data_IF_878006154791
#
_entry.id   IF_878006154791
#
_cell.length_a   1.000
_cell.length_b   1.000
_cell.length_c   1.000
_cell.angle_alpha   90.00
_cell.angle_beta   90.00
_cell.angle_gamma   90.00
#
_symmetry.space_group_name_H-M   'P 1'
#
loop_
_entity.id
_entity.type
_entity.pdbx_description
1 polymer ?
#
# COMPACT_ATOMS: atom_id res chain seq x y z
N UNK A 1 18.28 -5.78 17.96
CA UNK A 1 17.18 -5.80 17.22
C UNK A 1 16.26 -6.01 15.86
N UNK A 2 16.85 -6.96 15.21
CA UNK A 2 16.52 -6.65 13.45
C UNK A 2 15.24 -7.25 13.34
N UNK A 3 14.14 -6.57 13.38
CA UNK A 3 12.85 -7.87 12.91
C UNK A 3 12.50 -7.42 11.08
N UNK A 4 12.59 -8.25 10.52
CA UNK A 4 11.92 -8.01 9.15
C UNK A 4 10.86 -8.28 8.80
N UNK A 5 10.05 -7.53 8.44
CA UNK A 5 8.51 -7.60 8.07
C UNK A 5 8.58 -7.53 6.35
N UNK A 6 8.14 -8.62 6.25
CA UNK A 6 7.80 -9.25 4.70
C UNK A 6 6.35 -9.09 4.49
N UNK A 7 5.70 -8.23 3.41
CA UNK A 7 4.40 -7.98 3.08
C UNK A 7 4.48 -7.84 1.49
N UNK A 8 3.91 -9.41 1.65
CA UNK A 8 3.30 -9.98 -0.06
C UNK A 8 1.96 -9.02 -0.05
N UNK A 9 1.29 -8.20 -1.75
CA UNK A 9 0.53 -7.75 -1.22
C UNK A 9 -0.23 -8.23 -2.94
N UNK A 10 -1.51 -8.82 -2.49
CA UNK A 10 -2.27 -9.67 -3.46
C UNK A 10 -3.54 -8.32 -4.34
N UNK A 11 -3.47 -8.09 -5.11
CA UNK A 11 -4.87 -7.27 -5.41
C UNK A 11 -5.56 -7.09 -6.79
N UNK A 12 -7.17 -7.33 -6.53
CA UNK A 12 -7.71 -7.19 -8.27
C UNK A 12 -9.16 -6.03 -7.86
N UNK A 13 -9.16 -4.94 -8.70
CA UNK A 13 -9.70 -4.12 -8.70
C UNK A 13 -10.51 -3.92 -10.31
N UNK A 14 -11.75 -3.44 -10.19
CA UNK A 14 -12.71 -2.96 -10.87
C UNK A 14 -12.88 -1.67 -11.42
N UNK A 15 -12.65 -0.72 -12.22
CA UNK A 15 -12.29 0.10 -12.62
C UNK A 15 -13.17 0.59 -13.64
N UNK A 16 -13.83 2.00 -13.53
CA UNK A 16 -14.92 2.57 -14.34
C UNK A 16 -14.50 4.14 -14.37
N UNK A 17 -14.13 4.34 -16.07
CA UNK A 17 -13.83 5.48 -16.11
C UNK A 17 -15.09 6.65 -16.22
N UNK A 18 -15.13 7.07 -15.22
CA UNK A 18 -16.49 8.60 -14.71
C UNK A 18 -16.04 9.53 -15.76
N UNK A 19 -14.88 9.69 -16.58
CA UNK A 19 -15.10 11.35 -17.47
C UNK A 19 -13.10 10.79 -18.03
N UNK A 20 -13.35 11.32 -19.12
CA UNK A 20 -12.43 10.92 -20.30
C UNK A 20 -12.69 11.51 -21.45
N UNK A 21 -12.03 12.61 -21.46
CA UNK A 21 -11.32 13.44 -22.81
C UNK A 21 -10.10 13.54 -23.40
N UNK A 22 -9.94 13.76 -24.23
CA UNK A 22 -8.45 13.95 -24.83
C UNK A 22 -7.29 14.14 -23.98
N UNK A 23 -7.22 15.06 -22.71
CA UNK A 23 -6.16 15.57 -22.10
C UNK A 23 -6.92 14.95 -20.77
N UNK A 24 -7.60 14.27 -20.28
CA UNK A 24 -8.16 13.76 -18.86
C UNK A 24 -8.73 13.09 -18.77
N UNK A 25 -8.07 11.67 -17.90
CA UNK A 25 -8.99 10.21 -17.64
C UNK A 25 -9.36 10.39 -15.88
N UNK A 26 -10.59 10.07 -15.64
CA UNK A 26 -10.68 10.65 -14.14
C UNK A 26 -11.53 8.36 -13.97
N UNK A 27 -10.89 7.60 -12.75
CA UNK A 27 -11.74 6.31 -12.97
C UNK A 27 -11.75 6.04 -11.18
N UNK A 28 -13.23 5.45 -11.25
CA UNK A 28 -13.07 5.09 -9.91
C UNK A 28 -13.73 3.56 -9.76
N UNK A 29 -13.41 2.63 -8.78
CA UNK A 29 -13.75 1.52 -8.50
C UNK A 29 -13.62 1.06 -7.33
N UNK A 30 -13.74 -0.01 -7.50
CA UNK A 30 -13.59 -1.06 -5.91
C UNK A 30 -12.84 -2.48 -6.23
N UNK A 31 -12.37 -3.02 -5.08
CA UNK A 31 -11.81 -4.21 -5.74
C UNK A 31 -11.57 -4.87 -4.45
N UNK A 32 -10.54 -5.63 -4.22
CA UNK A 32 -10.38 -6.49 -3.18
C UNK A 32 -8.96 -6.79 -3.20
N UNK A 33 -8.65 -6.88 -1.76
CA UNK A 33 -6.85 -7.19 -1.82
C UNK A 33 -6.83 -8.08 -0.93
N UNK A 34 -5.87 -8.95 -0.72
CA UNK A 34 -5.25 -10.24 0.13
C UNK A 34 -3.97 -9.90 0.47
N UNK A 35 -3.30 -10.26 1.92
CA UNK A 35 -2.38 -9.82 2.63
C UNK A 35 -1.46 -11.09 2.79
N UNK A 36 -0.46 -11.51 2.19
CA UNK A 36 0.29 -12.48 2.75
C UNK A 36 1.39 -11.91 3.80
N UNK A 37 1.46 -12.48 5.01
CA UNK A 37 2.20 -11.39 6.13
C UNK A 37 3.19 -12.48 6.39
N UNK A 38 4.72 -12.68 6.35
CA UNK A 38 5.74 -13.13 6.99
C UNK A 38 5.92 -12.03 8.18
N UNK A 39 5.98 -11.92 9.27
CA UNK A 39 6.60 -11.83 10.62
C UNK A 39 7.50 -12.56 11.45
N UNK A 40 8.64 -12.43 11.00
CA UNK A 40 9.71 -13.20 12.08
C UNK A 40 10.38 -12.45 12.75
N UNK A 41 9.54 -12.54 14.22
CA UNK A 41 10.14 -11.61 15.38
C UNK A 41 11.19 -12.56 16.34
N UNK A 42 12.61 -12.46 16.18
CA UNK A 42 13.67 -13.08 16.60
C UNK A 42 13.49 -12.40 18.05
N UNK A 43 12.74 -13.00 19.19
CA UNK A 43 12.46 -12.97 20.08
C UNK A 43 13.66 -13.51 21.12
N UNK A 44 14.87 -13.15 20.91
CA UNK A 44 16.18 -13.50 22.48
C UNK A 44 15.72 -13.07 23.86
N UNK A 45 14.51 -13.75 24.51
CA UNK A 45 14.42 -13.57 25.95
C UNK A 45 15.51 -14.49 26.80
N UNK A 46 16.31 -13.41 27.57
CA UNK A 46 16.98 -14.34 28.83
C UNK A 46 15.80 -14.36 29.82
N UNK A 47 16.13 -15.57 30.92
CA UNK A 47 15.25 -15.33 32.26
C UNK A 47 16.52 -16.58 32.46
N UNK A 48 17.08 -15.68 33.67
CA UNK A 48 18.32 -16.06 34.33
C UNK A 48 19.59 -16.73 33.12
N UNK A 49 20.01 -17.35 33.92
CA UNK A 49 21.31 -17.95 33.02
C UNK A 49 20.71 -19.11 31.44
N UNK A 50 18.98 -18.96 31.27
CA UNK A 50 18.64 -20.06 30.17
C UNK A 50 18.37 -18.90 28.75
N UNK A 51 19.03 -19.01 27.86
CA UNK A 51 18.56 -18.64 26.73
C UNK A 51 17.15 -19.31 25.88
N UNK A 52 16.24 -18.81 26.19
CA UNK A 52 14.57 -19.42 25.71
C UNK A 52 14.77 -18.39 24.24
N UNK A 53 14.86 -19.29 23.19
CA UNK A 53 14.13 -18.88 21.78
C UNK A 53 12.95 -18.84 21.85
N UNK A 54 12.13 -17.60 21.80
CA UNK A 54 11.05 -17.31 21.41
C UNK A 54 10.32 -17.90 19.83
N UNK A 55 9.37 -18.72 19.69
CA UNK A 55 9.01 -18.92 18.93
C UNK A 55 8.26 -17.99 17.98
N UNK A 56 8.92 -18.32 16.71
CA UNK A 56 8.33 -17.26 15.11
C UNK A 56 7.33 -17.74 15.45
N UNK A 57 6.48 -16.84 15.25
CA UNK A 57 4.85 -16.87 15.02
C UNK A 57 4.65 -16.32 13.48
N UNK A 58 4.46 -17.62 12.90
CA UNK A 58 3.94 -17.12 11.33
C UNK A 58 2.36 -16.62 11.53
N UNK A 59 1.69 -15.75 10.38
CA UNK A 59 0.11 -15.65 11.10
C UNK A 59 -0.02 -15.23 8.89
N UNK A 60 -0.45 -16.15 8.91
CA UNK A 60 -1.19 -16.04 7.04
C UNK A 60 -2.76 -15.48 7.66
N UNK A 61 -2.51 -13.94 7.35
CA UNK A 61 -3.90 -13.39 7.22
C UNK A 61 -4.57 -13.62 5.63
N UNK A 62 -4.90 -14.59 5.74
CA UNK A 62 -5.60 -14.45 4.03
C UNK A 62 -7.38 -13.96 3.79
N UNK A 63 -7.18 -13.01 4.20
CA UNK A 63 -8.66 -12.45 4.18
C UNK A 63 -8.60 -11.46 2.98
N UNK A 64 -9.45 -11.47 1.76
CA UNK A 64 -9.91 -11.05 0.48
C UNK A 64 -10.84 -9.08 1.40
N UNK A 65 -9.66 -8.37 1.35
CA UNK A 65 -10.11 -7.31 2.10
C UNK A 65 -11.12 -6.29 1.05
N UNK A 66 -12.31 -5.49 1.00
CA UNK A 66 -12.36 -4.98 0.17
C UNK A 66 -12.00 -3.45 0.73
N UNK A 67 -11.54 -2.95 -0.96
CA UNK A 67 -11.26 -1.02 -1.34
C UNK A 67 -11.76 -0.85 -2.27
N UNK A 68 -11.59 0.23 -2.28
CA UNK A 68 -12.31 1.67 -3.04
C UNK A 68 -11.01 2.39 -3.45
N UNK A 69 -10.94 2.60 -4.80
CA UNK A 69 -10.02 3.14 -5.48
C UNK A 69 -10.20 4.17 -6.75
N UNK A 70 -9.94 5.18 -6.70
CA UNK A 70 -9.51 6.41 -7.58
C UNK A 70 -8.51 6.88 -8.22
N UNK A 71 -8.40 6.90 -9.42
CA UNK A 71 -7.30 7.35 -10.36
C UNK A 71 -7.34 8.34 -11.03
N UNK A 72 -6.67 9.69 -11.22
CA UNK A 72 -7.05 10.29 -12.07
C UNK A 72 -5.48 10.81 -13.22
N UNK A 73 -5.86 11.23 -14.43
CA UNK A 73 -4.54 11.23 -15.37
C UNK A 73 -5.12 12.98 -15.59
N UNK A 74 -3.95 13.42 -16.05
CA UNK A 74 -3.96 14.78 -16.56
C UNK A 74 -2.95 15.18 -17.49
N UNK A 75 -2.74 15.29 -18.85
CA UNK A 75 -1.90 15.72 -20.00
C UNK A 75 -1.90 17.05 -19.88
N UNK A 76 -0.93 18.05 -19.58
CA UNK A 76 -0.72 19.00 -19.75
C UNK A 76 -0.10 19.43 -21.27
N UNK A 77 0.32 18.91 -21.83
CA UNK A 77 0.87 18.88 -22.92
C UNK A 77 1.50 17.36 -23.48
N UNK A 78 2.03 17.24 -24.67
CA UNK A 78 2.41 15.95 -25.30
C UNK A 78 3.75 15.55 -24.77
N UNK A 79 4.53 16.41 -23.86
CA UNK A 79 5.36 15.93 -23.07
C UNK A 79 5.06 15.65 -21.59
N UNK A 80 4.60 16.40 -20.74
CA UNK A 80 4.08 17.08 -19.48
C UNK A 80 2.59 16.23 -18.93
N UNK A 81 2.29 15.31 -17.82
CA UNK A 81 1.40 14.57 -17.22
C UNK A 81 1.61 14.29 -15.84
N UNK A 82 0.18 14.79 -15.04
CA UNK A 82 0.11 14.06 -14.00
C UNK A 82 -0.70 12.53 -13.80
N UNK A 83 -0.23 12.07 -12.85
CA UNK A 83 -1.13 10.92 -12.43
C UNK A 83 -0.92 10.69 -11.12
N UNK A 84 -2.78 10.71 -10.79
CA UNK A 84 -2.56 10.31 -8.82
C UNK A 84 -3.74 9.14 -9.49
N UNK A 85 -2.95 8.44 -7.90
CA UNK A 85 -3.90 7.26 -7.04
C UNK A 85 -4.05 7.63 -6.02
N UNK A 86 -5.51 7.01 -5.55
CA UNK A 86 -5.83 7.52 -4.24
C UNK A 86 -6.45 5.60 -3.87
N UNK A 87 -6.52 5.31 -2.88
CA UNK A 87 -7.69 4.65 -2.22
C UNK A 87 -7.75 4.29 -1.00
N UNK A 88 -9.09 4.06 -0.40
CA UNK A 88 -8.99 3.17 1.06
C UNK A 88 -9.74 1.97 1.37
N UNK A 89 -9.06 1.53 1.95
CA UNK A 89 -9.66 0.02 2.43
C UNK A 89 -10.10 -0.02 3.93
N UNK A 90 -11.19 -0.87 4.77
CA UNK A 90 -11.60 -1.23 5.94
C UNK A 90 -11.48 -2.52 6.27
N UNK A 91 -11.14 -3.16 7.23
CA UNK A 91 -11.57 -4.38 7.15
C UNK A 91 -11.40 -4.83 8.40
N UNK A 92 -12.50 -5.52 8.91
CA UNK A 92 -12.85 -6.36 10.15
C UNK A 92 -12.82 -7.73 10.02
N UNK A 93 -11.65 -8.78 11.37
CA UNK A 93 -11.76 -9.97 10.75
C UNK A 93 -11.41 -10.12 11.88
N UNK A 94 -12.29 -10.67 12.84
CA UNK A 94 -12.51 -11.44 14.28
C UNK A 94 -12.37 -10.23 14.89
N UNK A 95 -11.21 -10.55 15.76
CA UNK A 95 -11.01 -9.24 17.02
C UNK A 95 -10.16 -7.95 16.64
N UNK A 96 -9.98 -8.06 15.06
CA UNK A 96 -9.43 -7.22 14.39
C UNK A 96 -9.50 -6.40 13.67
N UNK A 97 -9.83 -4.73 14.24
CA UNK A 97 -10.12 -4.07 12.78
C UNK A 97 -8.75 -3.28 11.98
N UNK A 98 -8.92 -2.91 11.01
CA UNK A 98 -7.52 -2.39 10.23
C UNK A 98 -8.23 -1.56 9.17
N UNK A 99 -7.32 -0.25 8.89
CA UNK A 99 -7.62 0.43 7.85
C UNK A 99 -6.92 0.63 7.15
N UNK A 100 -6.59 1.19 5.33
CA UNK A 100 -5.42 1.50 4.86
C UNK A 100 -5.58 2.07 4.00
N UNK A 101 -4.93 3.44 3.74
CA UNK A 101 -5.45 4.13 2.87
C UNK A 101 -3.68 4.60 1.69
N UNK A 102 -4.07 4.69 1.05
CA UNK A 102 -2.93 5.37 0.01
C UNK A 102 -3.13 6.15 -0.85
N UNK A 103 -1.77 7.10 -1.23
CA UNK A 103 -1.87 8.07 -2.49
C UNK A 103 -1.00 7.89 -3.04
N UNK A 104 -1.00 7.92 -4.11
CA UNK A 104 0.42 7.73 -5.04
C UNK A 104 -0.07 8.69 -5.92
N UNK A 105 0.94 10.12 -5.85
CA UNK A 105 1.18 11.45 -7.04
C UNK A 105 2.58 11.40 -7.81
N UNK A 106 2.36 11.41 -8.99
CA UNK A 106 3.26 11.34 -10.33
C UNK A 106 2.83 12.51 -10.90
N UNK A 107 4.59 12.87 -10.98
CA UNK A 107 4.69 13.75 -12.55
C UNK A 107 5.37 13.27 -13.34
N UNK A 108 4.74 13.09 -15.02
CA UNK A 108 5.68 12.51 -16.00
C UNK A 108 6.21 13.68 -17.22
N UNK A 109 7.26 13.65 -17.32
CA UNK A 109 7.74 14.34 -18.30
C UNK A 109 8.61 13.19 -19.11
N UNK A 110 8.22 13.10 -20.58
CA UNK A 110 8.92 12.78 -21.76
C UNK A 110 9.85 13.30 -22.65
N UNK A 111 11.01 12.92 -22.55
CA UNK A 111 11.92 13.38 -23.93
C UNK A 111 12.65 12.92 -24.58
N UNK A 112 12.06 13.71 -25.83
CA UNK A 112 11.83 12.44 -26.98
C UNK A 112 10.72 11.26 -26.51
N UNK A 113 10.82 10.98 -28.33
CA UNK A 113 10.13 9.79 -28.60
C UNK A 113 9.87 8.97 -27.45
N UNK A 114 10.88 8.60 -26.50
CA UNK A 114 11.45 7.39 -26.17
C UNK A 114 11.38 7.22 -25.21
N UNK A 115 11.72 8.45 -24.15
CA UNK A 115 12.05 7.99 -22.83
C UNK A 115 11.14 9.07 -21.86
N UNK A 116 11.10 8.64 -20.96
CA UNK A 116 10.27 9.76 -20.12
C UNK A 116 10.66 9.46 -18.28
N UNK A 117 10.61 10.14 -17.51
CA UNK A 117 11.28 10.26 -16.17
C UNK A 117 9.92 10.80 -15.75
N UNK A 118 9.71 10.11 -14.32
CA UNK A 118 8.64 10.54 -13.24
C UNK A 118 8.95 10.65 -11.38
N UNK A 119 8.76 11.77 -11.76
CA UNK A 119 8.74 12.08 -9.88
C UNK A 119 7.70 11.91 -9.27
N UNK A 120 7.43 11.29 -8.49
CA UNK A 120 6.57 11.08 -7.48
C UNK A 120 6.81 11.16 -5.74
N UNK A 121 5.30 11.67 -5.58
CA UNK A 121 5.32 11.21 -4.01
C UNK A 121 4.23 10.10 -3.54
N UNK A 122 4.58 9.38 -2.63
CA UNK A 122 3.52 7.95 -2.42
C UNK A 122 3.27 8.15 -0.62
N UNK A 123 2.21 8.35 -0.22
CA UNK A 123 1.78 8.43 1.32
C UNK A 123 1.00 6.82 1.84
N UNK A 124 1.35 6.28 2.67
CA UNK A 124 0.08 5.01 2.87
C UNK A 124 0.15 5.29 4.59
N UNK A 125 -0.49 5.04 4.97
CA UNK A 125 -1.17 4.80 6.28
C UNK A 125 -2.00 3.77 6.67
N UNK A 126 -1.42 3.13 7.25
CA UNK A 126 -1.99 1.85 8.11
C UNK A 126 -2.44 1.74 9.36
N UNK A 127 -3.51 1.65 10.03
CA UNK A 127 -3.62 1.37 11.46
C UNK A 127 -4.64 0.20 11.42
N UNK A 128 -4.10 -0.63 12.26
CA UNK A 128 -4.26 -1.93 13.06
C UNK A 128 -4.53 -1.97 14.48
N UNK A 129 -5.60 -1.97 14.83
CA UNK A 129 -6.67 -2.57 16.17
C UNK A 129 -6.82 -3.51 16.21
N UNK A 130 -6.49 -4.60 17.82
CA UNK A 130 -6.42 -5.76 18.12
C UNK A 130 -7.84 -5.47 19.18
N UNK A 131 -8.87 -5.40 19.44
CA UNK A 131 -9.49 -5.87 20.29
C UNK A 131 -9.51 -6.86 21.64
N UNK A 132 -9.07 -7.16 22.25
CA UNK A 132 -9.10 -8.42 23.40
C UNK A 132 -9.65 -7.72 24.92
N UNK A 133 -10.71 -7.36 24.85
CA UNK A 133 -11.67 -6.80 25.86
C UNK A 133 -10.67 -6.04 27.08
N UNK A 134 -9.67 -6.45 27.13
CA UNK A 134 -9.17 -5.63 28.80
C UNK A 134 -7.58 -5.38 28.45
N UNK A 135 -7.17 -5.48 26.74
CA UNK A 135 -6.00 -4.80 26.09
C UNK A 135 -6.06 -4.60 24.89
N UNK A 136 -5.92 -3.19 24.50
CA UNK A 136 -6.31 -2.65 23.35
C UNK A 136 -4.71 -2.66 22.70
N UNK A 137 -4.52 -3.33 21.60
CA UNK A 137 -2.91 -2.86 20.99
C UNK A 137 -3.49 -2.79 19.57
N UNK A 138 -2.97 -1.80 19.54
CA UNK A 138 -2.61 -0.62 18.36
C UNK A 138 -1.42 -0.74 18.07
N UNK A 139 -1.53 -0.43 16.18
CA UNK A 139 -0.12 -0.45 15.44
C UNK A 139 -0.56 0.32 14.40
N UNK A 140 0.23 1.43 14.45
CA UNK A 140 0.02 2.59 13.28
C UNK A 140 1.59 2.82 12.39
N UNK A 141 1.40 2.32 11.44
CA UNK A 141 2.30 2.51 10.51
C UNK A 141 2.13 3.72 9.59
N UNK A 142 2.99 4.44 9.51
CA UNK A 142 2.79 5.40 7.88
C UNK A 142 4.19 5.38 7.46
N UNK A 143 3.91 5.14 6.20
CA UNK A 143 5.07 5.52 5.23
C UNK A 143 4.61 6.39 3.84
N UNK A 144 5.99 7.22 3.84
CA UNK A 144 5.61 8.32 2.87
C UNK A 144 6.83 8.65 2.27
N UNK A 145 7.55 9.20 1.17
CA UNK A 145 8.60 8.98 0.43
C UNK A 145 8.27 9.61 -1.25
N UNK A 146 9.44 10.18 -1.52
CA UNK A 146 9.49 10.74 -3.11
C UNK A 146 9.99 9.15 -3.57
N UNK A 147 9.48 9.46 -4.81
CA UNK A 147 9.98 8.12 -6.01
C UNK A 147 10.32 8.85 -6.96
N UNK A 148 11.01 8.14 -8.08
CA UNK A 148 11.89 8.18 -9.73
C UNK A 148 11.91 7.11 -10.09
N UNK A 149 10.99 7.34 -11.01
CA UNK A 149 10.83 6.17 -12.61
C UNK A 149 11.67 7.03 -13.99
N UNK A 150 12.27 5.75 -14.00
CA UNK A 150 12.36 5.80 -15.24
C UNK A 150 11.67 4.91 -16.31
N UNK A 151 11.46 5.34 -17.26
CA UNK A 151 10.57 4.81 -18.58
C UNK A 151 11.35 4.54 -19.85
N UNK A 152 11.10 3.95 -20.59
CA UNK A 152 11.22 3.40 -22.25
C UNK A 152 9.81 2.93 -22.99
N UNK A 153 9.67 3.19 -23.96
CA UNK A 153 8.64 3.32 -24.93
C UNK A 153 9.22 2.81 -26.27
N UNK A 154 8.66 1.93 -26.75
CA UNK A 154 8.59 0.64 -27.82
C UNK A 154 7.91 1.52 -29.02
#
# INVERSE_FOLDING_TARGET
MDSELGVVIYFIDLMYNCYTTDQAELSLGFGVHAFDTDVSVDRRVFVGDNEVRGSSSSGELLAPLPNIRGSAFYAFNDKLSTFATLGWMSANVGEWSGSFTYLHWRLHYAFGDRWGLAAGYQYTDVDVERDQGRKETAFDMQFKGPSLNLTFMF
#
